data_IF_778523029197
#
_entry.id   IF_778523029197
#
_cell.length_a   1.000
_cell.length_b   1.000
_cell.length_c   1.000
_cell.angle_alpha   90.00
_cell.angle_beta   90.00
_cell.angle_gamma   90.00
#
_symmetry.space_group_name_H-M   'P 1'
#
loop_
_entity.id
_entity.type
_entity.pdbx_description
1 polymer ?
#
# COMPACT_ATOMS: atom_id res chain seq x y z
N UNK A 1 -12.08 -13.40 11.31
CA UNK A 1 -10.40 -13.84 11.67
C UNK A 1 -9.98 -12.49 12.11
N UNK A 2 -9.07 -12.29 12.74
CA UNK A 2 -7.96 -11.61 13.04
C UNK A 2 -7.17 -11.82 12.09
N UNK A 3 -6.97 -12.55 11.53
CA UNK A 3 -5.85 -13.64 10.28
C UNK A 3 -5.36 -12.40 8.77
N UNK A 4 -7.25 -11.40 8.58
CA UNK A 4 -7.17 -10.52 7.82
C UNK A 4 -6.74 -9.45 8.20
N UNK A 5 -5.67 -8.92 8.86
CA UNK A 5 -5.72 -7.37 9.16
C UNK A 5 -4.60 -6.53 7.87
N UNK A 6 -5.49 -5.50 8.08
CA UNK A 6 -5.37 -4.65 6.65
C UNK A 6 -3.70 -3.96 7.39
N UNK A 7 -3.95 -3.54 8.14
CA UNK A 7 -2.62 -3.03 8.72
C UNK A 7 -2.19 -3.68 9.72
N UNK A 8 -0.62 -3.47 10.14
CA UNK A 8 -0.19 -4.55 11.27
C UNK A 8 -0.26 -4.02 12.72
N UNK A 9 -0.61 -5.08 13.28
CA UNK A 9 -1.31 -4.01 14.98
C UNK A 9 0.64 -4.09 15.50
N UNK A 10 0.51 -2.67 16.07
CA UNK A 10 2.13 -2.26 16.91
C UNK A 10 2.30 -3.06 17.84
N UNK A 11 1.51 -3.97 18.61
CA UNK A 11 1.54 -4.95 19.58
C UNK A 11 1.94 -6.01 18.98
N UNK A 12 1.98 -6.45 17.55
CA UNK A 12 2.40 -7.76 16.60
C UNK A 12 4.29 -7.15 16.38
N UNK A 13 4.51 -6.08 15.91
CA UNK A 13 5.97 -5.21 15.61
C UNK A 13 6.55 -5.66 16.94
N UNK A 14 5.89 -4.65 17.99
CA UNK A 14 6.74 -4.94 19.35
C UNK A 14 7.25 -5.89 20.15
N UNK A 15 5.91 -6.77 19.26
CA UNK A 15 6.71 -8.48 19.77
C UNK A 15 8.06 -9.21 18.75
N UNK A 16 7.29 -8.55 18.03
CA UNK A 16 8.87 -9.27 16.84
C UNK A 16 9.89 -8.65 17.35
N UNK A 17 10.02 -7.28 17.18
CA UNK A 17 11.32 -6.71 17.86
C UNK A 17 11.81 -7.07 19.09
N UNK A 18 10.95 -7.73 20.34
CA UNK A 18 11.77 -8.19 21.37
C UNK A 18 12.13 -9.45 21.15
N UNK A 19 11.64 -10.51 20.20
CA UNK A 19 12.02 -11.97 19.28
C UNK A 19 13.31 -11.58 18.61
N UNK A 20 13.80 -10.40 17.88
CA UNK A 20 15.22 -9.86 16.96
C UNK A 20 14.28 -10.09 15.70
N UNK A 21 13.15 -10.19 15.55
CA UNK A 21 12.40 -10.11 14.12
C UNK A 21 12.49 -8.74 14.25
N UNK A 22 13.73 -8.10 12.92
CA UNK A 22 13.00 -7.10 12.02
C UNK A 22 11.93 -6.73 11.13
N UNK A 23 10.28 -6.66 11.95
CA UNK A 23 9.53 -6.52 10.87
C UNK A 23 9.21 -4.94 10.91
N UNK A 24 8.95 -4.03 9.86
CA UNK A 24 8.66 -2.52 10.09
C UNK A 24 7.07 -2.60 9.35
N UNK A 25 6.22 -3.28 9.00
CA UNK A 25 5.17 -3.08 8.79
C UNK A 25 4.87 -3.94 7.59
N UNK A 26 3.82 -3.94 6.95
CA UNK A 26 3.18 -4.63 5.27
C UNK A 26 3.26 -3.89 4.41
N UNK A 27 2.56 -4.02 3.41
CA UNK A 27 2.39 -3.38 1.76
C UNK A 27 1.29 -2.56 2.55
N UNK A 28 0.45 -2.16 2.92
CA UNK A 28 -0.45 -1.38 3.50
C UNK A 28 0.04 -0.09 4.16
N UNK A 29 0.69 -0.23 5.11
CA UNK A 29 1.97 0.35 5.66
C UNK A 29 2.77 1.45 5.44
N UNK A 30 3.25 0.57 4.44
CA UNK A 30 4.20 1.44 3.58
C UNK A 30 3.25 2.14 2.59
N UNK A 31 2.00 1.80 2.04
CA UNK A 31 1.40 2.47 0.98
C UNK A 31 0.78 3.55 1.50
N UNK A 32 0.29 3.53 2.56
CA UNK A 32 -0.23 4.39 3.70
C UNK A 32 0.64 6.07 3.98
N UNK A 33 1.73 4.93 4.29
CA UNK A 33 3.27 6.32 4.41
C UNK A 33 3.53 7.11 3.36
N UNK A 34 3.69 6.35 2.17
CA UNK A 34 3.90 6.73 1.14
C UNK A 34 2.76 7.89 0.54
N UNK A 35 1.67 7.58 0.70
CA UNK A 35 0.66 8.48 0.08
C UNK A 35 0.39 9.75 0.79
N UNK A 36 0.56 10.02 1.96
CA UNK A 36 0.49 10.78 3.29
C UNK A 36 1.35 11.42 2.90
N UNK A 37 3.26 11.07 2.65
CA UNK A 37 4.29 11.67 2.18
C UNK A 37 4.34 12.62 0.62
N UNK A 38 3.72 11.73 -0.21
CA UNK A 38 3.07 12.25 -1.36
C UNK A 38 2.19 13.80 -1.38
N UNK A 39 1.01 13.77 -0.63
CA UNK A 39 0.01 14.47 -0.20
C UNK A 39 1.08 15.87 0.49
N UNK A 40 1.77 15.14 1.07
CA UNK A 40 2.37 16.47 1.90
C UNK A 40 3.32 17.29 0.93
N UNK A 41 3.76 16.64 0.40
CA UNK A 41 4.44 17.72 -0.63
C UNK A 41 3.65 18.10 -2.12
N UNK A 42 2.32 17.86 -2.00
CA UNK A 42 1.43 18.68 -2.92
C UNK A 42 0.98 17.77 -3.96
N UNK A 43 1.49 16.26 -4.13
CA UNK A 43 0.68 15.49 -4.97
C UNK A 43 -0.45 14.84 -4.71
N UNK A 44 -1.05 14.83 -5.67
CA UNK A 44 -2.61 13.92 -5.76
C UNK A 44 -2.60 12.15 -5.23
N UNK A 45 -2.38 12.27 -4.43
CA UNK A 45 -2.82 10.70 -4.22
C UNK A 45 -3.63 9.61 -3.24
N UNK A 46 -3.63 8.80 -3.33
CA UNK A 46 -4.91 7.62 -3.06
C UNK A 46 -4.32 6.16 -2.91
N UNK A 47 -4.90 5.51 -2.05
CA UNK A 47 -4.43 4.07 -1.33
C UNK A 47 -5.48 3.00 -2.37
N UNK A 48 -4.67 1.81 -3.23
CA UNK A 48 -5.84 1.06 -3.88
C UNK A 48 -5.20 -0.49 -2.85
N UNK A 49 -6.74 -0.84 -3.06
CA UNK A 49 -6.34 -2.48 -2.52
C UNK A 49 -6.85 -2.95 -3.76
N UNK A 50 -5.70 -4.69 -3.99
CA UNK A 50 -5.45 -4.95 -4.77
C UNK A 50 -5.59 -6.99 -4.78
N UNK A 51 -6.33 -7.61 -5.35
CA UNK A 51 -6.31 -8.98 -5.02
C UNK A 51 -5.33 -9.28 -6.59
N UNK A 52 -4.03 -9.29 -5.79
CA UNK A 52 -2.93 -9.25 -6.86
C UNK A 52 -2.84 -11.03 -7.42
N UNK A 53 -2.87 -11.73 -6.64
CA UNK A 53 -3.69 -13.64 -7.55
C UNK A 53 -4.86 -13.88 -8.41
N UNK A 54 -5.89 -12.76 -7.75
CA UNK A 54 -6.76 -13.18 -8.51
C UNK A 54 -8.09 -14.26 -7.58
N UNK A 55 -7.53 -14.25 -6.51
CA UNK A 55 -8.07 -15.22 -5.18
C UNK A 55 -9.50 -14.59 -5.17
N UNK A 56 -10.21 -13.78 -4.89
CA UNK A 56 -10.89 -13.02 -4.32
C UNK A 56 -11.18 -12.40 -3.50
N UNK A 57 -9.87 -12.50 -2.96
CA UNK A 57 -9.71 -11.51 -1.75
C UNK A 57 -8.47 -10.63 -2.09
N UNK A 58 -8.30 -9.63 -1.15
CA UNK A 58 -7.48 -8.36 -1.24
C UNK A 58 -6.02 -8.63 -0.46
N UNK A 59 -5.02 -8.67 -1.24
CA UNK A 59 -4.13 -9.64 -0.76
C UNK A 59 -2.78 -8.83 -0.88
N UNK A 60 -3.30 -7.05 -1.23
CA UNK A 60 -2.11 -6.22 -1.53
C UNK A 60 -2.53 -5.27 -1.85
N UNK A 61 -1.64 -3.69 -1.26
CA UNK A 61 -2.16 -2.43 -1.27
C UNK A 61 -0.95 -1.93 -1.94
N UNK A 62 -1.25 -0.83 -2.46
CA UNK A 62 0.01 -0.23 -2.78
C UNK A 62 -0.94 1.25 -2.87
N UNK A 63 0.34 2.89 -2.89
CA UNK A 63 0.23 4.20 -3.67
C UNK A 63 -0.45 4.65 -4.96
N UNK A 64 -1.02 5.15 -5.28
CA UNK A 64 -1.11 6.08 -6.71
C UNK A 64 -1.13 7.35 -6.44
N UNK A 65 -0.08 7.66 -7.41
CA UNK A 65 0.10 9.46 -7.25
C UNK A 65 -0.43 9.67 -8.77
N UNK A 66 -0.93 10.95 -8.77
CA UNK A 66 -1.47 11.87 -10.04
C UNK A 66 -0.22 12.55 -11.06
N UNK A 67 0.28 12.03 -11.80
CA UNK A 67 1.28 12.77 -12.33
C UNK A 67 1.35 13.44 -13.38
N UNK A 68 1.58 14.70 -13.52
CA UNK A 68 0.67 15.49 -15.22
C UNK A 68 0.77 15.00 -16.05
N UNK A 69 1.21 14.36 -16.79
CA UNK A 69 1.52 13.92 -18.02
C UNK A 69 1.54 12.48 -18.09
N UNK A 70 1.42 11.50 -17.17
CA UNK A 70 0.69 10.39 -17.53
C UNK A 70 -0.07 9.52 -16.54
N UNK A 71 -1.24 10.66 -16.33
CA UNK A 71 -2.12 10.51 -15.27
C UNK A 71 -1.81 9.18 -13.65
N UNK A 72 -3.11 8.87 -13.00
CA UNK A 72 -2.83 7.79 -12.23
C UNK A 72 -1.71 6.46 -12.30
N UNK A 73 -0.64 7.12 -11.76
CA UNK A 73 0.41 6.07 -11.49
C UNK A 73 1.00 5.30 -9.98
N UNK A 74 1.08 3.94 -10.63
CA UNK A 74 1.41 3.10 -9.52
C UNK A 74 2.50 3.47 -8.38
N UNK A 75 2.73 3.62 -7.14
CA UNK A 75 3.57 4.03 -6.12
C UNK A 75 3.53 2.94 -5.27
N UNK A 76 4.25 1.62 -5.59
CA UNK A 76 4.65 -0.06 -4.86
C UNK A 76 5.83 0.24 -4.62
N UNK A 77 6.05 0.45 -2.77
CA UNK A 77 7.45 0.28 -2.39
C UNK A 77 7.73 -0.79 -1.50
N UNK A 78 6.52 -1.81 -2.43
CA UNK A 78 7.14 -3.26 -1.74
C UNK A 78 7.78 -3.98 -3.19
N UNK A 79 7.39 -3.81 -4.04
CA UNK A 79 8.08 -3.71 -5.87
C UNK A 79 9.62 -3.46 -6.03
N UNK A 80 10.30 -3.95 -6.67
CA UNK A 80 11.65 -3.62 -6.99
C UNK A 80 11.67 -2.90 -8.07
N UNK A 81 10.35 -2.05 -8.68
CA UNK A 81 10.21 -1.26 -9.46
C UNK A 81 9.16 -0.44 -9.26
N UNK A 82 9.31 0.55 -8.18
CA UNK A 82 8.37 1.24 -7.18
C UNK A 82 7.74 2.04 -8.22
N UNK A 83 7.92 2.74 -9.01
CA UNK A 83 7.04 3.70 -9.19
C UNK A 83 6.67 2.97 -10.93
N UNK A 84 5.47 3.21 -11.31
CA UNK A 84 4.90 2.36 -12.83
C UNK A 84 4.68 1.12 -12.53
N UNK A 85 4.82 0.25 -11.44
CA UNK A 85 4.30 -0.76 -11.56
C UNK A 85 3.00 -1.33 -12.40
N UNK A 86 3.26 -2.27 -12.75
CA UNK A 86 1.64 -2.74 -13.90
C UNK A 86 0.82 -4.13 -13.08
N UNK A 87 0.15 -3.29 -12.88
CA UNK A 87 -0.90 -5.35 -11.78
C UNK A 87 -1.02 -5.80 -12.94
N UNK A 88 -0.45 -7.07 -12.95
CA UNK A 88 -0.83 -8.36 -13.79
C UNK A 88 -2.25 -8.36 -13.88
N UNK A 89 -3.28 -8.55 -13.09
CA UNK A 89 -4.34 -8.98 -13.05
C UNK A 89 -5.42 -8.04 -12.51
N UNK A 90 -6.42 -7.75 -11.99
CA UNK A 90 -7.35 -6.93 -11.15
C UNK A 90 -8.59 -6.83 -11.54
N UNK A 91 -8.86 -6.94 -9.85
CA UNK A 91 -9.87 -6.38 -9.41
C UNK A 91 -9.51 -5.36 -8.57
N UNK A 92 -10.12 -4.08 -8.33
CA UNK A 92 -9.42 -3.03 -7.20
C UNK A 92 -10.23 -2.38 -6.76
N UNK A 93 -10.25 -1.54 -5.90
CA UNK A 93 -10.73 -1.04 -5.25
C UNK A 93 -9.99 0.54 -4.45
N UNK A 94 -9.96 1.43 -4.93
CA UNK A 94 -10.18 2.89 -4.15
C UNK A 94 -10.07 3.19 -3.21
N UNK A 95 -9.39 4.00 -2.11
CA UNK A 95 -9.67 4.56 -1.16
C UNK A 95 -9.22 6.14 -1.63
N UNK A 96 -9.93 7.08 -1.37
CA UNK A 96 -9.41 8.40 -1.30
C UNK A 96 -9.99 9.02 -0.46
N UNK A 97 -9.11 9.46 0.54
CA UNK A 97 -9.36 10.66 2.09
C UNK A 97 -10.17 11.79 1.27
N UNK A 98 -11.46 12.38 1.60
CA UNK A 98 -11.90 13.56 1.50
C UNK A 98 -11.50 14.46 2.42
N UNK A 99 -11.37 16.03 2.03
CA UNK A 99 -10.93 16.59 3.13
C UNK A 99 -12.24 16.95 3.42
#
# INVERSE_FOLDING_TARGET
>A
PIDNELFIHPKKISKDFFKGIKRSGDCDDYSLLSAAMLMSVGFESKIILIDAEMSGEIDHALAQVKLKELGWTNFDTTSSRPLGWIIPHTMSVSIEAKN
#
